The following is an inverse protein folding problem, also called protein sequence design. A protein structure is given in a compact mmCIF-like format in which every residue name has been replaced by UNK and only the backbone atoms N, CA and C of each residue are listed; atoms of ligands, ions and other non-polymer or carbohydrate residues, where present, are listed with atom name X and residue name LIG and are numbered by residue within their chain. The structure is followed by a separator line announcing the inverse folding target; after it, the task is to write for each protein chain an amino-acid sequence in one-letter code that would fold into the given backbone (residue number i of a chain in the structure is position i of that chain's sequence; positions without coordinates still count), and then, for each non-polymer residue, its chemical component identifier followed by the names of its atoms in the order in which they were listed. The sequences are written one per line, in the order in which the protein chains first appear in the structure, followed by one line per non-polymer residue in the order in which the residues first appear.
data_IF_851581671680
#
_entry.id   IF_851581671680
#
_cell.length_a   1.000
_cell.length_b   1.000
_cell.length_c   1.000
_cell.angle_alpha   90.00
_cell.angle_beta   90.00
_cell.angle_gamma   90.00
#
_symmetry.space_group_name_H-M   'P 1'
#
loop_
_entity.id
_entity.type
_entity.pdbx_description
1 polymer ?
#
# COMPACT_ATOMS: atom_id res chain seq x y z
N UNK A 1 -17.31 -18.50 -5.67
CA UNK A 1 -16.15 -17.91 -4.92
C UNK A 1 -15.50 -18.35 -3.43
N UNK A 2 -14.62 -19.35 -3.46
CA UNK A 2 -14.40 -20.12 -2.02
C UNK A 2 -14.79 -19.39 -1.27
N UNK A 3 -15.14 -19.64 0.33
CA UNK A 3 -15.31 -18.53 1.33
C UNK A 3 -13.83 -17.98 1.96
N UNK A 4 -12.75 -19.11 1.72
CA UNK A 4 -12.06 -18.65 2.23
C UNK A 4 -10.65 -17.54 1.32
N UNK A 5 -10.96 -17.50 0.11
CA UNK A 5 -10.77 -16.43 -0.75
C UNK A 5 -11.48 -15.44 -0.81
N UNK A 6 -12.79 -15.47 -0.66
CA UNK A 6 -13.53 -14.62 -0.04
C UNK A 6 -12.94 -13.58 0.78
N UNK A 7 -12.72 -14.39 2.07
CA UNK A 7 -12.12 -13.53 3.48
C UNK A 7 -11.00 -12.91 3.07
N UNK A 8 -9.28 -13.96 2.68
CA UNK A 8 -9.18 -13.19 1.89
C UNK A 8 -8.74 -12.02 1.17
N UNK A 9 -9.83 -11.27 0.18
CA UNK A 9 -9.78 -10.06 -0.43
C UNK A 9 -9.93 -9.20 0.27
N UNK A 10 -10.94 -9.30 1.32
CA UNK A 10 -11.77 -8.89 2.41
C UNK A 10 -10.45 -7.95 3.00
N UNK A 11 -9.63 -8.62 3.85
CA UNK A 11 -8.57 -8.33 4.74
C UNK A 11 -7.78 -7.90 3.79
N UNK A 12 -6.99 -8.74 2.62
CA UNK A 12 -5.90 -7.99 1.73
C UNK A 12 -6.63 -5.87 1.58
N UNK A 13 -7.90 -6.20 0.79
CA UNK A 13 -8.03 -4.63 1.11
C UNK A 13 -8.09 -3.72 2.15
N UNK A 14 -8.81 -4.29 3.06
CA UNK A 14 -8.50 -3.83 4.22
C UNK A 14 -7.30 -3.59 4.92
N UNK A 15 -6.22 -4.16 4.92
CA UNK A 15 -4.79 -3.85 5.03
C UNK A 15 -4.29 -2.62 4.26
N UNK A 16 -4.83 -2.83 3.07
CA UNK A 16 -4.30 -1.89 2.39
C UNK A 16 -4.73 -0.39 2.45
N UNK A 17 -6.33 -0.53 2.18
CA UNK A 17 -6.47 1.19 2.39
C UNK A 17 -7.17 1.49 4.10
N UNK A 18 -7.14 0.46 5.02
CA UNK A 18 -7.58 1.28 6.11
C UNK A 18 -6.49 1.21 7.30
N UNK A 19 -5.07 0.49 6.68
CA UNK A 19 -4.45 0.67 7.99
C UNK A 19 -2.73 0.84 7.19
N UNK A 20 -2.71 0.32 5.72
CA UNK A 20 -1.01 1.15 5.32
C UNK A 20 -1.18 2.49 4.45
N UNK A 21 -2.25 2.64 4.12
CA UNK A 21 -2.69 3.98 3.12
C UNK A 21 -2.72 4.99 4.34
N UNK A 22 -3.55 4.64 5.37
CA UNK A 22 -3.98 5.83 6.71
C UNK A 22 -2.59 6.41 7.51
N UNK A 23 -2.05 5.30 7.51
CA UNK A 23 -0.21 4.89 8.10
C UNK A 23 0.61 6.19 7.01
N UNK A 24 0.23 5.46 6.10
CA UNK A 24 1.78 6.61 4.62
C UNK A 24 0.91 7.72 4.78
N UNK A 25 0.00 8.36 4.65
CA UNK A 25 -0.86 9.53 4.57
C UNK A 25 -0.37 9.65 5.88
N UNK A 26 -0.09 9.80 6.86
CA UNK A 26 0.15 10.16 8.10
C UNK A 26 1.59 10.46 8.56
N UNK A 27 2.12 9.53 7.39
CA UNK A 27 4.17 9.65 7.13
C UNK A 27 4.26 10.65 6.41
N UNK A 28 3.28 11.22 5.24
CA UNK A 28 3.46 11.86 4.06
C UNK A 28 3.40 13.74 4.92
N UNK A 29 2.51 13.64 5.65
CA UNK A 29 1.57 14.74 6.03
C UNK A 29 2.39 15.58 6.81
N UNK A 30 3.50 14.98 7.60
CA UNK A 30 4.58 15.42 8.80
C UNK A 30 5.59 16.11 7.89
N UNK A 31 5.61 15.45 6.63
CA UNK A 31 7.18 15.66 6.43
C UNK A 31 6.65 17.14 5.25
N UNK A 32 8.15 17.91 5.34
CA UNK A 32 8.29 18.66 4.40
C UNK A 32 8.63 18.51 3.04
N UNK A 33 8.26 19.06 1.97
CA UNK A 33 8.80 18.46 0.80
C UNK A 33 9.96 18.28 0.04
N UNK A 34 10.87 19.05 0.59
CA UNK A 34 12.42 18.79 0.16
C UNK A 34 12.57 17.75 1.33
N UNK A 35 12.14 17.39 2.34
CA UNK A 35 12.77 16.06 3.27
C UNK A 35 12.00 15.09 2.74
N UNK A 36 11.00 14.98 1.84
CA UNK A 36 10.43 13.96 1.23
C UNK A 36 11.32 13.44 0.06
N UNK A 37 12.01 14.07 -0.52
CA UNK A 37 12.15 13.84 -1.84
C UNK A 37 14.01 13.70 -1.08
N UNK A 38 14.62 14.46 -0.06
CA UNK A 38 15.64 14.09 0.03
C UNK A 38 16.34 13.09 0.23
N UNK A 39 17.70 12.04 -0.29
CA UNK A 39 18.38 11.33 0.02
C UNK A 39 18.85 11.24 1.70
N UNK A 40 18.65 10.60 2.49
CA UNK A 40 19.85 10.64 3.53
C UNK A 40 21.55 10.25 3.32
N UNK A 41 22.40 10.42 4.03
CA UNK A 41 23.62 10.22 4.24
C UNK A 41 24.16 8.57 3.86
N UNK A 42 22.67 7.88 5.03
CA UNK A 42 23.29 6.26 4.58
C UNK A 42 22.10 5.80 4.21
N UNK A 43 21.45 6.15 3.37
CA UNK A 43 20.36 5.57 2.49
C UNK A 43 20.42 5.53 1.18
N UNK A 44 20.35 4.89 0.19
CA UNK A 44 19.75 4.60 -0.73
C UNK A 44 18.57 5.71 -2.34
N UNK A 45 17.73 5.65 -1.06
CA UNK A 45 16.39 5.96 -1.98
C UNK A 45 15.74 7.18 -0.89
N UNK A 46 15.10 8.22 -1.41
CA UNK A 46 14.21 9.14 -0.80
C UNK A 46 12.87 8.61 -0.36
N UNK A 47 12.27 9.04 0.75
CA UNK A 47 10.96 8.82 1.17
C UNK A 47 10.09 8.56 0.50
N UNK A 48 9.93 9.71 -0.68
CA UNK A 48 9.14 9.98 -1.60
C UNK A 48 9.52 8.96 -2.84
N UNK A 49 10.88 8.36 -2.88
CA UNK A 49 11.20 7.95 -4.08
C UNK A 49 10.54 6.04 -3.27
N UNK A 50 10.40 5.68 -2.19
CA UNK A 50 9.78 4.56 -1.95
C UNK A 50 8.38 4.85 -2.00
N UNK A 51 7.79 5.98 -1.69
CA UNK A 51 6.54 6.00 -2.03
C UNK A 51 5.86 5.72 -3.62
N UNK A 52 6.91 6.25 -4.12
CA UNK A 52 6.68 5.65 -5.67
C UNK A 52 6.83 4.36 -5.62
N UNK A 53 7.92 4.00 -5.14
CA UNK A 53 8.06 2.40 -5.30
C UNK A 53 7.05 1.57 -5.15
N UNK A 54 6.31 2.00 -4.04
CA UNK A 54 4.74 1.43 -3.32
C UNK A 54 4.09 1.42 -4.57
N UNK A 55 3.78 2.46 -4.83
CA UNK A 55 2.58 2.88 -5.78
C UNK A 55 2.72 2.02 -6.91
N UNK A 56 3.96 2.39 -7.84
CA UNK A 56 3.96 1.79 -9.27
C UNK A 56 3.99 -0.16 -8.74
N UNK A 57 4.61 -0.64 -7.46
CA UNK A 57 4.41 -2.19 -7.71
C UNK A 57 2.57 -2.95 -7.34
N UNK A 58 1.68 -1.64 -6.87
CA UNK A 58 0.26 -1.65 -6.18
C UNK A 58 -0.10 -1.60 -8.04
N UNK A 59 -0.18 -0.68 -8.67
CA UNK A 59 -0.52 -0.40 -10.17
C UNK A 59 -0.41 -1.61 -11.05
N UNK A 60 0.71 -2.34 -11.13
CA UNK A 60 1.76 -3.22 -11.79
C UNK A 60 0.62 -4.18 -11.39
N UNK A 61 0.59 -4.73 -9.87
CA UNK A 61 -0.18 -5.87 -9.91
C UNK A 61 -1.54 -5.80 -9.50
N UNK A 62 -1.82 -4.50 -9.56
CA UNK A 62 -3.54 -4.28 -9.47
C UNK A 62 -3.88 -4.79 -11.06
N UNK A 63 -3.18 -4.59 -12.30
CA UNK A 63 -3.14 -4.95 -13.60
C UNK A 63 -3.23 -5.96 -13.90
N UNK A 64 -2.32 -6.55 -13.14
CA UNK A 64 -2.13 -8.55 -13.02
C UNK A 64 -3.20 -9.03 -12.94
N UNK A 65 -3.73 -8.88 -11.82
CA UNK A 65 -4.99 -9.57 -11.62
C UNK A 65 -6.18 -9.32 -12.43
N UNK A 66 -6.56 -7.73 -12.83
CA UNK A 66 -7.67 -7.47 -13.83
C UNK A 66 -6.84 -8.66 -15.13
N UNK A 67 -5.95 -8.75 -16.16
CA UNK A 67 -4.83 -9.41 -17.24
C UNK A 67 -4.17 -10.03 -16.68
N UNK A 68 -4.25 -11.45 -16.38
CA UNK A 68 -2.78 -12.18 -15.63
C UNK A 68 -1.84 -13.04 -16.69
N UNK A 69 -2.29 -12.00 -18.17
CA UNK A 69 -0.95 -12.31 -19.28
C UNK A 69 0.12 -11.24 -19.18
N UNK A 70 -0.53 -9.85 -18.54
CA UNK A 70 0.75 -9.19 -17.98
C UNK A 70 1.93 -9.91 -17.65
N UNK A 71 3.03 -9.69 -18.61
CA UNK A 71 4.40 -10.13 -18.09
C UNK A 71 4.92 -8.53 -18.37
N UNK A 72 6.02 -8.07 -17.15
CA UNK A 72 6.93 -7.35 -16.88
C UNK A 72 8.01 -7.64 -17.84
N UNK A 73 8.47 -7.87 -18.62
CA UNK A 73 10.07 -8.27 -19.23
C UNK A 73 11.28 -7.39 -18.48
N UNK A 74 11.55 -6.14 -18.03
CA UNK A 74 12.52 -5.39 -17.18
C UNK A 74 12.32 -5.27 -15.65
N UNK A 75 12.89 -5.29 -14.55
CA UNK A 75 12.85 -5.29 -13.12
C UNK A 75 12.19 -3.55 -13.12
N UNK A 76 11.85 -2.96 -11.70
CA UNK A 76 11.09 -1.74 -12.23
C UNK A 76 12.34 -0.26 -11.89
N UNK A 77 13.64 -0.84 -12.00
CA UNK A 77 14.79 0.11 -11.99
C UNK A 77 14.54 1.21 -12.83
N UNK A 78 14.22 1.40 -13.48
CA UNK A 78 13.79 2.65 -14.35
C UNK A 78 12.51 3.28 -14.32
N UNK A 79 11.81 2.48 -13.68
CA UNK A 79 10.39 3.44 -13.16
C UNK A 79 10.15 3.69 -12.57
N UNK A 80 11.42 4.22 -11.68
CA UNK A 80 11.90 4.97 -10.46
C UNK A 80 12.71 6.33 -10.75
N UNK A 81 12.39 6.87 -11.88
CA UNK A 81 12.83 7.97 -11.95
C UNK A 81 11.91 9.06 -11.37
N UNK A 82 11.97 9.26 -9.90
CA UNK A 82 11.21 10.12 -8.95
C UNK A 82 10.95 11.71 -9.82
N UNK A 83 10.18 12.03 -10.75
CA UNK A 83 9.97 13.41 -10.73
C UNK A 83 9.37 13.65 -9.51
N UNK A 84 10.04 14.95 -8.96
CA UNK A 84 10.10 15.68 -7.73
C UNK A 84 8.38 16.30 -7.69
N UNK A 85 7.44 15.67 -7.14
CA UNK A 85 6.10 15.93 -6.97
C UNK A 85 5.99 16.63 -5.52
N UNK A 86 5.06 17.89 -5.62
CA UNK A 86 4.26 18.51 -4.69
C UNK A 86 3.48 16.76 -3.61
N UNK A 87 3.16 16.96 -2.51
CA UNK A 87 2.97 15.59 -1.37
C UNK A 87 1.65 15.74 -1.57
N UNK A 88 0.48 16.71 -2.10
CA UNK A 88 -1.13 16.41 -2.29
C UNK A 88 -0.75 15.07 -3.67
N UNK A 89 -0.30 16.05 -4.62
CA UNK A 89 -0.15 15.45 -5.61
C UNK A 89 0.15 13.72 -5.46
N UNK A 90 1.14 13.55 -5.20
CA UNK A 90 1.72 11.96 -4.50
C UNK A 90 0.52 11.45 -4.13
N UNK A 91 -0.03 12.14 -3.02
CA UNK A 91 -1.18 11.41 -2.19
C UNK A 91 -2.15 10.77 -3.44
N UNK A 92 -2.89 11.42 -3.77
CA UNK A 92 -3.98 11.29 -4.58
C UNK A 92 -3.17 10.46 -5.57
N UNK A 93 -2.11 10.17 -6.35
CA UNK A 93 -1.57 8.92 -7.13
C UNK A 93 -1.54 7.77 -6.51
N UNK A 94 -1.13 7.60 -5.05
CA UNK A 94 -1.01 6.63 -4.44
C UNK A 94 -2.87 5.86 -4.14
N UNK A 95 -3.40 6.95 -3.45
CA UNK A 95 -4.87 6.91 -3.23
C UNK A 95 -5.48 6.11 -4.76
N UNK A 96 -5.35 6.66 -5.63
CA UNK A 96 -5.89 6.01 -6.63
C UNK A 96 -5.21 4.42 -7.40
N UNK A 97 -3.61 4.43 -7.06
CA UNK A 97 -3.44 3.11 -6.79
C UNK A 97 -3.44 2.22 -6.37
N UNK A 98 -3.90 2.30 -4.47
CA UNK A 98 -4.36 1.55 -3.98
C UNK A 98 -5.92 1.13 -4.03
N UNK A 99 -6.69 2.48 -4.44
CA UNK A 99 -8.10 2.02 -4.83
C UNK A 99 -8.14 0.90 -6.24
N UNK A 100 -7.52 0.93 -6.61
CA UNK A 100 -7.26 0.30 -8.09
C UNK A 100 -6.86 -0.87 -7.79
N UNK A 101 -5.98 -1.38 -6.89
CA UNK A 101 -5.60 -2.85 -6.33
C UNK A 101 -6.91 -3.06 -5.94
N UNK A 102 -7.88 -2.98 -4.87
CA UNK A 102 -9.07 -3.00 -4.46
C UNK A 102 -10.28 -3.17 -5.34
N UNK A 103 -10.64 -2.56 -6.22
CA UNK A 103 -11.59 -2.70 -7.35
C UNK A 103 -10.81 -3.96 -7.99
N UNK A 104 -9.87 -4.43 -8.63
CA UNK A 104 -9.15 -5.34 -8.77
C UNK A 104 -9.21 -6.80 -8.47
N UNK A 105 -9.25 -6.53 -7.02
CA UNK A 105 -9.99 -7.65 -6.43
C UNK A 105 -10.98 -7.86 -6.29
N UNK A 106 -11.68 -6.82 -6.30
CA UNK A 106 -13.26 -7.01 -6.10
C UNK A 106 -13.66 -7.63 -7.61
N UNK A 107 -13.44 -7.34 -8.47
CA UNK A 107 -13.57 -7.72 -10.02
C UNK A 107 -13.71 -8.92 -10.53
N UNK A 108 -12.32 -9.30 -10.11
CA UNK A 108 -11.17 -10.49 -10.81
C UNK A 108 -11.99 -12.03 -9.78
N UNK A 109 -12.19 -12.65 -10.83
CA UNK A 109 -12.98 -14.21 -9.84
C UNK A 109 -11.98 -14.83 -9.01
N UNK A 110 -11.57 -15.86 -9.62
CA UNK A 110 -9.92 -16.30 -9.33
C UNK A 110 -8.99 -15.39 -9.32
N UNK A 111 -7.94 -15.29 -8.11
CA UNK A 111 -6.75 -14.73 -7.89
C UNK A 111 -5.65 -15.87 -6.75
N UNK A 112 -4.45 -15.41 -7.52
CA UNK A 112 -3.62 -15.68 -7.21
C UNK A 112 -3.44 -14.97 -5.37
N UNK A 113 -3.45 -16.19 -4.41
CA UNK A 113 -3.03 -15.91 -3.14
C UNK A 113 -1.46 -15.46 -2.89
N UNK A 114 -0.65 -15.85 -3.56
CA UNK A 114 1.01 -16.09 -3.60
C UNK A 114 1.07 -13.97 -3.78
N UNK A 115 0.75 -13.60 -4.93
CA UNK A 115 0.76 -12.74 -5.43
C UNK A 115 -0.03 -11.56 -4.94
N UNK A 116 -1.39 -11.56 -4.46
CA UNK A 116 -1.74 -10.63 -3.50
C UNK A 116 -0.73 -10.49 -2.01
N UNK A 117 -0.62 -11.62 -1.75
CA UNK A 117 -0.23 -11.51 0.14
C UNK A 117 1.24 -11.00 -0.59
N UNK A 118 1.70 -11.00 -1.30
CA UNK A 118 3.06 -10.58 -1.69
C UNK A 118 3.10 -9.06 -2.24
N UNK A 119 1.82 -8.22 -2.85
CA UNK A 119 1.73 -7.28 -2.73
C UNK A 119 1.27 -6.64 -1.26
N UNK A 120 0.73 -6.85 0.03
CA UNK A 120 0.08 -6.72 0.99
C UNK A 120 1.54 -6.97 1.90
N UNK A 121 2.54 -7.38 1.99
CA UNK A 121 3.85 -7.89 2.59
C UNK A 121 4.80 -6.68 2.28
N UNK A 122 5.09 -6.26 0.83
CA UNK A 122 5.47 -6.10 0.04
C UNK A 122 5.50 -4.05 0.67
N UNK A 123 4.26 -4.00 0.40
CA UNK A 123 3.62 -2.58 0.81
C UNK A 123 4.25 -2.39 2.60
N UNK A 124 3.53 -3.54 3.34
CA UNK A 124 4.06 -3.02 4.51
C UNK A 124 5.49 -3.33 5.15
N UNK A 125 6.58 -3.77 4.00
CA UNK A 125 7.85 -3.55 4.67
C UNK A 125 7.94 -2.44 4.38
N UNK A 126 8.22 -1.82 3.03
CA UNK A 126 8.17 -0.31 2.73
C UNK A 126 7.81 0.63 3.67
N UNK A 127 6.59 0.47 3.73
CA UNK A 127 5.75 1.52 4.65
C UNK A 127 6.60 1.45 6.36
N UNK A 128 7.11 0.25 6.85
CA UNK A 128 7.91 -0.03 7.88
C UNK A 128 9.08 1.13 7.79
N UNK A 129 9.94 0.40 6.91
CA UNK A 129 10.84 1.53 6.10
C UNK A 129 10.70 3.03 6.41
N UNK A 130 9.74 3.84 5.62
CA UNK A 130 9.25 5.12 5.93
C UNK A 130 9.07 5.76 7.04
N UNK A 131 7.96 4.69 7.95
CA UNK A 131 7.69 5.41 9.65
C UNK A 131 8.77 5.15 10.28
N UNK A 132 9.76 4.55 10.35
CA UNK A 132 11.18 4.47 11.12
C UNK A 132 11.81 5.73 10.43
N UNK A 133 11.79 6.08 9.35
CA UNK A 133 12.47 6.94 8.52
C UNK A 133 12.03 8.54 9.55
N UNK A 134 10.69 8.80 9.37
CA UNK A 134 10.05 9.68 9.79
C UNK A 134 9.91 10.21 11.15
N UNK A 135 9.99 8.97 12.07
CA UNK A 135 10.09 9.25 13.95
C UNK A 135 11.58 9.33 13.61
N UNK A 136 12.37 9.06 13.26
CA UNK A 136 14.00 9.46 13.06
C UNK A 136 14.06 11.17 13.06
N UNK A 137 13.48 11.30 11.88
CA UNK A 137 13.57 12.94 11.18
C UNK A 137 12.89 13.97 12.10
N UNK A 138 11.54 13.68 12.05
CA UNK A 138 10.29 14.29 12.78
C UNK A 138 10.62 14.31 14.40
N UNK A 139 11.41 13.93 15.36
CA UNK A 139 11.59 13.11 16.45
C UNK A 139 10.51 13.23 17.14
N UNK A 140 9.15 12.39 16.11
CA UNK A 140 8.02 11.78 16.47
C UNK A 140 7.52 10.52 16.55
N UNK A 141 7.04 10.70 17.38
CA UNK A 141 6.36 8.62 17.45
C UNK A 141 4.92 8.37 17.36
N UNK A 142 4.46 7.94 16.25
CA UNK A 142 3.19 7.55 15.67
C UNK A 142 3.14 6.31 16.33
N UNK A 143 1.61 6.54 17.40
CA UNK A 143 1.12 5.93 17.69
C UNK A 143 0.04 4.34 17.13
N UNK A 144 0.59 3.88 15.82
CA UNK A 144 -0.19 3.08 15.31
C UNK A 144 -0.76 2.14 15.65
N UNK A 145 -0.41 1.34 16.87
CA UNK A 145 0.02 0.04 17.19
C UNK A 145 -1.37 0.16 18.08
N UNK A 146 -1.34 1.70 18.81
CA UNK A 146 -2.61 1.77 19.82
C UNK A 146 -3.89 2.51 19.01
N UNK A 147 -3.78 3.30 18.11
CA UNK A 147 -5.15 3.46 17.20
C UNK A 147 -5.41 3.33 15.45
N UNK A 148 -4.74 2.30 15.89
CA UNK A 148 -4.55 1.71 14.18
C UNK A 148 -5.20 0.68 14.38
N UNK A 149 -5.99 -0.22 12.88
CA UNK A 149 -6.70 -1.28 13.07
C UNK A 149 -6.00 -2.43 13.49
N UNK A 150 -6.54 -2.81 14.31
CA UNK A 150 -5.84 -3.77 15.02
C UNK A 150 -6.46 -5.38 14.60
N UNK A 151 -6.06 -6.58 15.02
CA UNK A 151 -6.89 -7.87 14.81
C UNK A 151 -7.51 -7.99 15.02
N UNK A 152 -8.37 -7.95 16.07
CA UNK A 152 -9.84 -8.12 16.53
C UNK A 152 -10.73 -7.26 15.51
N UNK A 153 -10.67 -5.94 15.53
CA UNK A 153 -11.33 -4.98 14.65
C UNK A 153 -11.30 -5.44 13.34
N UNK A 154 -10.16 -5.69 12.97
CA UNK A 154 -10.76 -6.42 11.53
C UNK A 154 -11.17 -7.24 11.49
N UNK A 155 -10.99 -8.64 11.82
CA UNK A 155 -11.56 -9.62 12.19
C UNK A 155 -13.61 -9.70 11.95
N UNK A 156 -13.43 -8.19 12.73
CA UNK A 156 -15.22 -8.10 13.43
C UNK A 156 -15.51 -7.33 11.82
N UNK A 157 -14.79 -6.33 11.38
CA UNK A 157 -15.43 -5.95 9.92
C UNK A 157 -15.34 -6.84 8.89
N UNK A 158 -14.54 -7.70 8.57
CA UNK A 158 -14.46 -9.17 7.47
C UNK A 158 -15.63 -9.68 7.61
N UNK A 159 -16.18 -10.38 8.96
CA UNK A 159 -16.94 -11.44 9.58
C UNK A 159 -18.77 -10.48 8.78
N UNK A 160 -18.66 -9.34 8.98
CA UNK A 160 -19.83 -8.39 8.83
C UNK A 160 -19.77 -8.14 7.60
N UNK A 161 -19.06 -8.27 6.61
CA UNK A 161 -18.49 -8.02 5.11
C UNK A 161 -18.96 -9.08 4.33
N UNK A 162 -18.47 -10.73 4.97
CA UNK A 162 -19.13 -11.71 4.70
C UNK A 162 -20.60 -11.71 4.33
N UNK A 163 -20.95 -11.78 5.66
CA UNK A 163 -22.60 -11.35 5.93
C UNK A 163 -23.04 -10.96 5.12
N UNK A 164 -22.76 -9.55 4.91
CA UNK A 164 -23.98 -8.55 3.74
C UNK A 164 -23.71 -8.99 2.53
N UNK A 165 -22.90 -9.57 1.63
CA UNK A 165 -22.90 -9.71 0.30
C UNK A 165 -23.14 -11.78 0.27
N UNK A 166 -23.47 -12.11 1.43
CA UNK A 166 -24.24 -13.30 1.05
C UNK A 166 -25.95 -13.20 1.30
N UNK A 167 -26.70 -12.45 1.07
CA UNK A 167 -27.76 -12.14 0.81
C UNK A 167 -28.23 -11.47 -0.83
#
# INVERSE_FOLDING_TARGET
MDFSMREFKIISKHRMNDQYLVKLRACVEVLDEQVLWQVGEAETNSMGGIVNHIMVHVRRNAAKLIDPTITYKQGMEDSFIPSVQDKVQLMVEVEEAFSSFCAALDNTGAIDMYNVYHVVEHTAYHLGQIIDRVQRLANYRFQFVQTGLNEKTLRAIVQQSLNTSGK
#
